data_IF_800335248144
#
_entry.id   IF_800335248144
#
_cell.length_a   1.000
_cell.length_b   1.000
_cell.length_c   1.000
_cell.angle_alpha   90.00
_cell.angle_beta   90.00
_cell.angle_gamma   90.00
#
_symmetry.space_group_name_H-M   'P 1'
#
loop_
_entity.id
_entity.type
_entity.pdbx_description
1 polymer ?
#
# COMPACT_ATOMS: atom_id res chain seq x y z
N UNK A 1 -36.60 71.47 21.34
CA UNK A 1 -36.46 70.57 20.21
C UNK A 1 -35.57 70.37 19.64
N UNK A 2 -34.43 69.78 20.07
CA UNK A 2 -33.34 69.46 19.75
C UNK A 2 -33.09 68.05 18.97
N UNK A 3 -33.08 68.46 17.43
CA UNK A 3 -32.68 67.03 16.79
C UNK A 3 -31.77 66.21 17.14
N UNK A 4 -31.70 65.06 17.26
CA UNK A 4 -30.46 64.38 16.95
C UNK A 4 -30.10 63.58 15.72
N UNK A 5 -28.85 63.96 15.86
CA UNK A 5 -27.91 63.75 14.19
C UNK A 5 -28.10 61.87 14.53
N UNK A 6 -28.65 61.48 13.64
CA UNK A 6 -27.58 60.11 13.16
C UNK A 6 -26.47 59.84 12.93
N UNK A 7 -25.96 58.99 13.11
CA UNK A 7 -24.48 58.68 12.86
C UNK A 7 -24.40 57.84 11.83
N UNK A 8 -23.49 58.44 10.56
CA UNK A 8 -23.44 57.51 9.73
C UNK A 8 -23.04 55.95 9.73
N UNK A 9 -23.68 55.02 9.22
CA UNK A 9 -23.45 53.79 8.68
C UNK A 9 -21.67 53.54 8.45
N UNK A 10 -21.43 52.41 8.89
CA UNK A 10 -19.29 52.31 8.37
C UNK A 10 -19.62 51.93 6.70
N UNK A 11 -18.76 52.59 6.37
CA UNK A 11 -18.92 52.83 4.68
C UNK A 11 -17.87 51.10 4.42
N UNK A 12 -18.56 50.55 3.92
CA UNK A 12 -18.09 49.41 3.18
C UNK A 12 -16.97 49.21 2.65
N UNK A 13 -15.42 48.83 3.32
CA UNK A 13 -14.34 49.07 2.47
C UNK A 13 -14.77 48.47 0.67
N UNK A 14 -13.56 49.33 0.09
CA UNK A 14 -13.82 48.31 -1.13
C UNK A 14 -13.10 47.06 -1.22
N UNK A 15 -14.17 46.20 -1.27
CA UNK A 15 -13.10 44.76 -1.38
C UNK A 15 -12.71 44.37 -2.87
N UNK A 16 -11.13 44.78 -2.48
CA UNK A 16 -10.13 43.86 -3.79
C UNK A 16 -10.54 42.64 -4.33
N UNK A 17 -11.85 42.43 -5.67
CA UNK A 17 -12.07 41.30 -6.11
C UNK A 17 -11.31 40.86 -6.97
N UNK A 18 -10.18 40.08 -5.95
CA UNK A 18 -8.92 39.48 -6.95
C UNK A 18 -9.20 38.15 -7.76
N UNK A 19 -9.07 37.98 -8.86
CA UNK A 19 -9.54 36.32 -9.90
C UNK A 19 -9.35 35.39 -8.60
N UNK A 20 -9.72 34.17 -9.02
CA UNK A 20 -9.60 33.08 -8.12
C UNK A 20 -8.15 32.41 -8.12
N UNK A 21 -7.69 32.57 -9.44
CA UNK A 21 -6.35 31.71 -9.22
C UNK A 21 -5.36 32.83 -8.78
N UNK A 22 -5.45 34.06 -8.51
CA UNK A 22 -4.80 34.85 -7.76
C UNK A 22 -4.92 34.57 -6.12
N UNK A 23 -5.78 35.02 -6.15
CA UNK A 23 -6.55 34.51 -4.88
C UNK A 23 -6.01 33.04 -4.24
N UNK A 24 -6.30 31.82 -5.07
CA UNK A 24 -5.19 30.81 -3.96
C UNK A 24 -4.33 30.75 -3.81
N UNK A 25 -3.10 31.69 -4.70
CA UNK A 25 -1.61 32.24 -4.61
C UNK A 25 -1.45 32.81 -3.68
N UNK A 26 -1.79 33.75 -3.09
CA UNK A 26 -2.15 34.65 -2.48
C UNK A 26 -2.43 34.43 -0.92
N UNK A 27 -3.33 33.89 -0.72
CA UNK A 27 -3.60 33.40 0.34
C UNK A 27 -4.41 31.79 0.42
N UNK A 28 -3.79 30.84 0.23
CA UNK A 28 -4.47 29.41 -0.51
C UNK A 28 -5.43 29.18 1.15
N UNK A 29 -5.05 29.23 2.27
CA UNK A 29 -5.70 28.82 3.60
C UNK A 29 -7.17 29.63 3.59
N UNK A 30 -7.46 30.91 3.20
CA UNK A 30 -8.20 31.47 3.03
C UNK A 30 -9.48 31.15 2.19
N UNK A 31 -8.38 30.83 0.83
CA UNK A 31 -9.11 30.12 -0.27
C UNK A 31 -9.66 28.63 -0.67
N UNK A 32 -9.46 27.99 0.07
CA UNK A 32 -9.68 26.54 0.50
C UNK A 32 -11.07 26.66 2.09
N UNK A 33 -10.89 27.38 2.46
CA UNK A 33 -11.82 28.01 3.51
C UNK A 33 -13.04 28.74 3.05
N UNK A 34 -12.73 29.56 2.22
CA UNK A 34 -13.97 30.13 1.39
C UNK A 34 -15.04 28.68 0.70
N UNK A 35 -14.57 28.40 0.04
CA UNK A 35 -14.89 27.10 -1.02
C UNK A 35 -16.02 26.08 0.29
N UNK A 36 -14.98 25.79 1.36
CA UNK A 36 -15.77 24.62 2.41
C UNK A 36 -16.75 25.14 3.39
N UNK A 37 -16.25 26.53 3.50
CA UNK A 37 -17.63 27.40 3.94
C UNK A 37 -17.92 28.32 3.26
N UNK A 38 -18.74 28.12 2.10
CA UNK A 38 -19.97 28.63 1.70
C UNK A 38 -20.96 30.05 2.25
N UNK A 39 -20.89 31.16 2.58
CA UNK A 39 -21.68 32.02 3.13
C UNK A 39 -23.44 31.36 2.90
N UNK A 40 -24.11 31.38 4.13
CA UNK A 40 -25.03 30.91 4.38
C UNK A 40 -26.31 31.81 3.33
N UNK A 41 -25.87 33.27 2.64
CA UNK A 41 -26.78 33.22 1.52
C UNK A 41 -26.77 32.34 0.24
N UNK A 42 -26.01 31.73 0.16
CA UNK A 42 -25.81 31.27 -1.55
C UNK A 42 -25.97 29.27 -1.36
N UNK A 43 -27.14 29.41 -0.59
CA UNK A 43 -27.07 27.80 -0.27
C UNK A 43 -26.51 26.75 -1.47
N UNK A 44 -25.29 26.98 -1.69
CA UNK A 44 -24.41 26.22 -2.04
C UNK A 44 -23.86 25.26 -1.15
N UNK A 45 -23.70 24.20 -1.46
CA UNK A 45 -23.15 22.82 -1.02
C UNK A 45 -21.41 23.41 -0.03
N UNK A 46 -21.15 23.03 0.19
CA UNK A 46 -19.17 22.65 0.66
C UNK A 46 -18.72 22.11 -0.63
N UNK A 47 -17.97 22.70 -1.65
CA UNK A 47 -17.45 22.17 -2.73
C UNK A 47 -15.94 22.89 -2.34
N UNK A 48 -15.14 21.72 -2.72
CA UNK A 48 -13.35 22.11 -2.50
C UNK A 48 -13.24 22.82 -3.48
N UNK A 49 -11.73 22.90 -3.44
CA UNK A 49 -11.50 23.81 -4.91
C UNK A 49 -11.67 23.25 -6.38
N UNK A 50 -11.63 21.74 -6.16
CA UNK A 50 -12.08 21.12 -7.67
C UNK A 50 -13.29 20.90 -7.77
N UNK A 51 -14.40 21.32 -7.28
CA UNK A 51 -15.85 21.18 -7.69
C UNK A 51 -15.83 19.65 -7.43
N UNK A 52 -15.36 18.88 -5.76
CA UNK A 52 -15.49 17.76 -5.15
C UNK A 52 -16.45 17.97 -4.01
N UNK A 53 -17.30 17.07 -3.38
CA UNK A 53 -17.48 17.16 -2.65
C UNK A 53 -16.50 16.78 -1.24
N UNK A 54 -16.55 16.74 0.06
CA UNK A 54 -15.18 16.77 0.77
C UNK A 54 -14.83 15.27 0.88
N UNK A 55 -15.66 14.39 0.90
CA UNK A 55 -15.58 12.82 0.79
C UNK A 55 -15.31 12.02 -0.39
N UNK A 56 -15.37 12.88 -1.01
CA UNK A 56 -15.85 12.42 -2.90
C UNK A 56 -14.46 11.73 -3.13
N UNK A 57 -14.33 10.43 -3.91
CA UNK A 57 -12.75 10.20 -4.23
C UNK A 57 -12.64 10.35 -5.28
N UNK A 58 -11.74 10.82 -6.53
CA UNK A 58 -11.20 10.59 -7.88
C UNK A 58 -11.64 9.80 -8.71
N UNK A 59 -12.47 9.73 -9.88
CA UNK A 59 -12.30 8.78 -11.03
C UNK A 59 -11.34 7.87 -11.12
N UNK A 60 -11.30 6.56 -11.43
CA UNK A 60 -10.44 5.48 -10.79
C UNK A 60 -10.77 5.38 -12.41
N UNK A 61 -9.38 4.61 -12.91
CA UNK A 61 -9.24 4.00 -14.45
C UNK A 61 -7.89 3.12 -14.06
N UNK A 62 -8.01 1.43 -13.97
CA UNK A 62 -6.44 0.66 -14.06
C UNK A 62 -7.17 -0.16 -15.54
N UNK A 63 -5.61 -0.05 -16.00
CA UNK A 63 -5.29 -0.82 -17.18
C UNK A 63 -4.12 -1.93 -16.71
N UNK A 64 -4.63 -3.31 -16.97
CA UNK A 64 -3.46 -4.27 -16.39
C UNK A 64 -2.58 -5.06 -17.60
N UNK A 65 -1.31 -5.45 -17.63
CA UNK A 65 -0.70 -5.85 -18.64
C UNK A 65 -0.24 -4.62 -19.81
N UNK A 66 -0.13 -3.58 -19.42
CA UNK A 66 0.17 -2.37 -20.12
C UNK A 66 1.24 -2.44 -21.08
N UNK A 67 2.48 -3.46 -19.85
CA UNK A 67 3.62 -3.35 -20.47
C UNK A 67 4.24 -4.96 -20.84
N UNK A 68 4.85 -4.96 -21.71
CA UNK A 68 5.22 -6.35 -22.92
C UNK A 68 6.27 -6.91 -22.33
N UNK A 69 7.50 -6.29 -21.77
CA UNK A 69 8.61 -7.20 -21.04
C UNK A 69 8.45 -7.14 -19.91
N UNK A 70 7.96 -7.16 -19.06
CA UNK A 70 7.73 -7.11 -17.59
C UNK A 70 6.94 -9.18 -16.99
N UNK A 71 7.12 -8.95 -16.05
CA UNK A 71 6.54 -10.46 -15.86
C UNK A 71 4.81 -9.79 -15.42
N UNK A 72 4.34 -8.63 -15.19
CA UNK A 72 3.29 -7.92 -14.52
C UNK A 72 3.38 -6.52 -15.07
N UNK A 73 1.90 -5.68 -15.03
CA UNK A 73 2.40 -4.46 -15.16
C UNK A 73 0.88 -4.11 -15.42
N UNK A 74 1.04 -2.74 -14.80
CA UNK A 74 -0.46 -2.48 -14.82
C UNK A 74 -0.03 -0.74 -14.76
N UNK A 75 -1.11 0.13 -15.66
CA UNK A 75 -1.30 1.44 -15.50
C UNK A 75 -2.77 1.95 -14.99
N UNK A 76 -2.45 3.19 -13.66
CA UNK A 76 -3.33 3.27 -12.51
C UNK A 76 -3.47 4.49 -13.13
N UNK A 77 -4.96 5.67 -13.05
CA UNK A 77 -4.60 6.83 -13.40
C UNK A 77 -6.21 6.81 -12.31
N UNK A 78 -5.81 7.85 -11.42
CA UNK A 78 -6.71 8.17 -10.01
C UNK A 78 -6.86 10.53 -10.78
N UNK A 79 -8.17 10.50 -11.11
CA UNK A 79 -8.13 11.94 -12.14
C UNK A 79 -6.96 12.26 -12.71
N UNK A 80 -6.19 12.78 -12.21
CA UNK A 80 -5.12 13.82 -13.31
C UNK A 80 -3.83 12.84 -12.85
N UNK A 81 -3.49 12.16 -11.74
CA UNK A 81 -2.38 11.62 -11.10
C UNK A 81 -2.58 10.43 -11.68
N UNK A 82 -1.29 9.80 -12.45
CA UNK A 82 -1.02 8.38 -13.25
C UNK A 82 -0.33 8.02 -12.70
N UNK A 83 -0.12 6.64 -12.54
CA UNK A 83 1.38 6.04 -12.24
C UNK A 83 1.04 4.28 -12.41
N UNK A 84 2.81 4.15 -13.22
CA UNK A 84 2.78 2.45 -13.85
C UNK A 84 3.53 2.07 -13.22
N UNK A 85 3.12 1.06 -12.82
CA UNK A 85 3.93 -0.25 -12.18
C UNK A 85 4.32 -1.08 -13.39
N UNK A 86 5.31 -1.67 -12.76
CA UNK A 86 6.13 -3.35 -13.85
C UNK A 86 6.31 -3.81 -12.48
N UNK A 87 6.46 -5.17 -12.63
CA UNK A 87 7.02 -6.12 -12.04
C UNK A 87 7.36 -7.24 -12.64
N UNK A 88 9.11 -7.05 -12.07
CA UNK A 88 10.30 -7.91 -12.88
C UNK A 88 10.30 -9.12 -11.51
N UNK A 89 10.41 -10.17 -12.19
CA UNK A 89 11.01 -11.44 -11.45
C UNK A 89 12.64 -11.70 -11.87
N UNK A 90 13.20 -11.99 -10.64
CA UNK A 90 14.52 -12.48 -10.38
C UNK A 90 14.63 -13.92 -9.80
N UNK A 91 16.00 -14.52 -10.50
CA UNK A 91 15.76 -15.90 -9.15
C UNK A 91 17.13 -15.31 -8.08
N UNK A 92 16.70 -16.07 -7.25
CA UNK A 92 18.30 -15.74 -6.10
C UNK A 92 18.62 -17.23 -5.39
N UNK A 93 19.76 -17.86 -5.93
CA UNK A 93 19.95 -19.08 -5.31
C UNK A 93 20.53 -18.54 -3.88
N UNK A 94 19.99 -20.04 -3.44
CA UNK A 94 20.04 -20.21 -1.54
C UNK A 94 21.95 -20.31 -1.19
N UNK A 95 22.51 -20.27 -2.11
CA UNK A 95 23.93 -20.22 -2.04
C UNK A 95 24.21 -18.74 -1.96
N UNK A 96 23.96 -17.88 -2.44
CA UNK A 96 24.53 -16.44 -2.20
C UNK A 96 23.62 -15.91 -1.13
N UNK A 97 22.60 -16.36 -0.35
CA UNK A 97 22.09 -15.82 0.95
C UNK A 97 23.01 -16.65 2.05
N UNK A 98 23.26 -15.43 2.75
CA UNK A 98 24.39 -15.14 3.54
C UNK A 98 23.88 -16.06 5.16
N UNK A 99 21.84 -15.70 5.13
CA UNK A 99 21.61 -15.70 6.37
C UNK A 99 20.74 -17.16 6.09
N UNK A 100 20.90 -18.29 4.83
CA UNK A 100 20.56 -19.45 4.57
C UNK A 100 20.93 -20.36 5.68
N UNK A 101 21.98 -20.46 5.73
CA UNK A 101 22.42 -21.83 6.72
C UNK A 101 22.21 -21.52 7.95
N UNK A 102 22.36 -20.42 8.73
CA UNK A 102 21.74 -19.73 9.90
C UNK A 102 20.41 -20.28 9.79
N UNK A 103 19.20 -19.93 9.43
CA UNK A 103 17.80 -20.19 9.49
C UNK A 103 17.80 -21.47 9.62
N UNK A 104 18.45 -22.28 8.89
CA UNK A 104 18.59 -23.91 8.57
C UNK A 104 18.75 -24.46 9.94
N UNK A 105 19.78 -24.01 10.44
CA UNK A 105 20.69 -24.40 12.05
C UNK A 105 19.89 -23.74 13.29
N UNK A 106 18.61 -23.10 13.28
CA UNK A 106 17.98 -22.68 14.10
C UNK A 106 16.48 -23.40 13.97
N UNK A 107 16.07 -24.13 12.71
CA UNK A 107 15.32 -25.04 12.26
C UNK A 107 15.04 -26.60 12.81
N UNK A 108 16.38 -26.60 12.75
CA UNK A 108 16.96 -28.10 13.00
C UNK A 108 16.95 -28.48 14.85
N UNK A 109 16.70 -27.87 15.59
CA UNK A 109 16.69 -27.59 16.86
C UNK A 109 15.69 -27.53 17.41
N UNK A 110 14.32 -27.66 16.56
CA UNK A 110 13.19 -28.07 16.94
C UNK A 110 12.91 -29.81 16.46
N UNK A 111 13.76 -30.45 17.27
CA UNK A 111 13.17 -32.05 16.87
C UNK A 111 11.38 -32.21 16.89
N UNK A 112 10.83 -32.92 16.07
CA UNK A 112 9.82 -33.06 15.60
C UNK A 112 8.94 -34.32 16.93
N UNK A 113 8.78 -33.48 18.00
CA UNK A 113 7.94 -34.48 18.91
C UNK A 113 6.82 -35.20 17.95
N UNK A 114 7.08 -36.29 17.92
CA UNK A 114 6.09 -37.66 17.67
C UNK A 114 4.55 -37.30 17.99
N UNK A 115 3.55 -36.58 17.58
CA UNK A 115 2.20 -36.46 17.71
C UNK A 115 1.75 -37.36 16.40
N UNK A 116 1.40 -38.80 17.45
CA UNK A 116 0.81 -39.63 17.52
C UNK A 116 -0.93 -39.00 18.22
N UNK A 117 -1.97 -39.22 17.64
CA UNK A 117 -3.09 -38.86 18.07
C UNK A 117 -3.74 -38.04 18.72
N UNK A 118 -4.57 -36.99 19.18
CA UNK A 118 -5.28 -36.50 18.54
C UNK A 118 -5.98 -35.42 18.05
N UNK A 119 -7.43 -35.37 17.04
CA UNK A 119 -8.15 -34.18 16.80
C UNK A 119 -8.54 -33.53 18.03
N UNK A 120 -8.17 -32.12 17.51
CA UNK A 120 -8.86 -30.82 18.40
C UNK A 120 -8.17 -29.50 17.91
N UNK A 121 -8.28 -28.55 17.07
CA UNK A 121 -7.76 -27.22 17.73
C UNK A 121 -6.99 -27.11 15.40
N UNK A 122 -7.90 -26.89 14.69
CA UNK A 122 -7.74 -26.34 13.52
C UNK A 122 -7.67 -24.76 13.30
N UNK A 123 -6.72 -24.29 14.45
CA UNK A 123 -6.72 -22.82 14.53
C UNK A 123 -5.24 -22.48 14.61
N UNK A 124 -4.77 -22.88 15.16
CA UNK A 124 -2.95 -22.72 16.21
C UNK A 124 -1.89 -22.87 14.85
N UNK A 125 -1.88 -24.08 13.63
CA UNK A 125 -1.13 -24.42 13.19
C UNK A 125 -0.84 -23.75 11.96
N UNK A 126 -1.90 -22.80 11.38
CA UNK A 126 -1.96 -21.83 10.13
C UNK A 126 -1.42 -20.70 10.15
N UNK A 127 -1.17 -19.75 12.21
CA UNK A 127 -0.51 -18.99 12.50
C UNK A 127 0.98 -18.91 12.68
N UNK A 128 1.21 -19.95 13.19
CA UNK A 128 2.92 -20.15 13.14
C UNK A 128 3.27 -20.68 11.37
N UNK A 129 2.77 -20.98 10.85
CA UNK A 129 3.40 -21.14 9.51
C UNK A 129 3.62 -19.49 8.67
N UNK A 130 2.10 -19.14 8.65
CA UNK A 130 2.55 -17.61 7.65
C UNK A 130 3.68 -16.79 8.79
N UNK A 131 3.60 -17.05 10.18
CA UNK A 131 4.78 -16.03 10.90
C UNK A 131 6.09 -16.53 10.84
N UNK A 132 6.51 -17.40 10.28
CA UNK A 132 7.68 -18.35 9.22
C UNK A 132 7.84 -17.63 8.20
N UNK A 133 6.68 -18.02 7.36
CA UNK A 133 6.69 -16.98 6.02
C UNK A 133 6.75 -15.65 5.85
N UNK A 134 6.52 -14.69 7.01
CA UNK A 134 6.84 -13.45 7.15
C UNK A 134 8.41 -13.24 7.07
N UNK A 135 8.94 -14.16 8.43
CA UNK A 135 10.19 -13.92 8.47
C UNK A 135 11.26 -13.99 7.38
N UNK A 136 10.86 -14.91 7.10
CA UNK A 136 11.31 -15.73 5.19
C UNK A 136 11.11 -14.59 4.33
N UNK A 137 10.43 -13.81 4.05
CA UNK A 137 10.02 -12.75 3.01
C UNK A 137 11.10 -11.80 3.53
N UNK A 138 10.56 -11.44 5.43
CA UNK A 138 11.65 -9.79 5.35
C UNK A 138 12.84 -10.23 5.61
N UNK A 139 13.61 -10.79 5.97
CA UNK A 139 14.86 -11.33 6.22
C UNK A 139 15.33 -11.65 4.86
N UNK A 140 14.54 -11.95 3.90
CA UNK A 140 15.26 -12.29 2.39
C UNK A 140 15.09 -11.52 1.13
N UNK A 141 14.59 -10.23 2.03
CA UNK A 141 14.23 -9.18 1.18
C UNK A 141 13.68 -9.76 -0.26
N UNK A 142 12.78 -10.52 -0.34
CA UNK A 142 11.95 -10.97 -2.00
C UNK A 142 11.30 -9.81 -2.68
N UNK A 143 10.88 -8.71 -1.75
CA UNK A 143 10.19 -7.75 -2.53
C UNK A 143 10.83 -6.58 -2.42
N UNK A 144 11.03 -5.74 -3.50
CA UNK A 144 12.29 -4.23 -3.81
C UNK A 144 10.92 -3.50 -4.73
N UNK A 145 10.23 -2.73 -3.77
CA UNK A 145 9.50 -1.81 -4.20
C UNK A 145 10.49 -0.63 -4.87
N UNK A 146 10.20 0.04 -5.78
CA UNK A 146 11.23 1.31 -5.96
C UNK A 146 10.24 2.28 -6.84
N UNK A 147 10.09 3.85 -6.12
CA UNK A 147 9.50 4.36 -6.66
C UNK A 147 10.36 5.49 -7.60
N UNK A 148 9.67 5.73 -8.62
CA UNK A 148 10.27 7.08 -9.45
C UNK A 148 9.71 8.41 -9.22
N UNK A 149 9.71 9.14 -9.61
CA UNK A 149 8.94 10.07 -9.51
C UNK A 149 9.87 10.95 -11.52
N UNK A 150 9.12 10.92 -12.11
CA UNK A 150 9.28 10.97 -13.97
C UNK A 150 9.49 12.58 -13.78
N UNK A 151 10.85 13.09 -14.40
CA UNK A 151 10.62 14.54 -15.12
C UNK A 151 9.41 15.07 -15.75
N UNK A 152 9.05 15.98 -15.02
CA UNK A 152 7.65 16.33 -15.86
C UNK A 152 6.39 16.15 -14.62
N UNK A 153 6.75 15.34 -13.79
CA UNK A 153 5.43 14.71 -13.21
C UNK A 153 4.79 15.86 -12.10
N UNK A 154 5.42 16.78 -11.73
CA UNK A 154 5.38 18.44 -10.84
C UNK A 154 6.64 19.41 -11.52
N UNK A 155 5.90 20.37 -11.05
CA UNK A 155 7.10 21.02 -11.19
C UNK A 155 8.31 21.18 -10.21
N UNK A 156 8.42 20.63 -9.40
CA UNK A 156 9.68 20.39 -8.79
C UNK A 156 10.35 19.32 -8.65
N UNK A 157 10.11 19.02 -9.98
CA UNK A 157 11.17 17.48 -10.08
C UNK A 157 11.82 17.65 -11.25
N UNK A 158 13.56 17.55 -11.08
CA UNK A 158 14.33 17.77 -11.95
C UNK A 158 14.96 16.86 -12.71
N UNK A 159 15.40 16.64 -14.02
CA UNK A 159 16.30 15.81 -14.82
C UNK A 159 17.54 15.33 -13.67
N UNK A 160 17.80 14.14 -13.28
CA UNK A 160 18.94 14.07 -13.24
C UNK A 160 19.58 14.18 -11.58
N UNK A 161 18.70 14.71 -10.69
CA UNK A 161 18.37 15.15 -9.34
C UNK A 161 18.41 13.05 -8.50
N UNK A 162 19.19 12.94 -7.30
CA UNK A 162 18.96 12.38 -6.41
C UNK A 162 18.01 11.93 -5.90
N UNK A 163 17.05 10.43 -5.98
CA UNK A 163 16.07 10.26 -5.25
C UNK A 163 15.44 11.45 -3.87
N UNK A 164 14.15 11.85 -4.40
CA UNK A 164 14.26 12.52 -3.66
C UNK A 164 13.51 12.25 -2.22
N UNK A 165 13.24 12.80 -1.14
CA UNK A 165 13.12 12.31 0.01
C UNK A 165 11.14 11.55 -0.08
N UNK A 166 10.83 12.27 -0.90
CA UNK A 166 9.16 11.80 -1.07
C UNK A 166 9.24 10.67 -1.75
N UNK A 167 9.87 10.38 -3.05
CA UNK A 167 10.23 9.08 -3.14
C UNK A 167 10.68 7.44 -2.64
N UNK A 168 11.66 8.08 -1.79
CA UNK A 168 12.55 7.42 -0.45
C UNK A 168 11.37 6.92 0.70
N UNK A 169 10.29 8.17 1.06
CA UNK A 169 9.11 7.72 2.17
C UNK A 169 8.23 7.34 1.64
N UNK A 170 7.99 7.11 0.55
CA UNK A 170 6.70 6.33 -0.29
C UNK A 170 7.39 4.91 -0.67
N UNK A 171 8.79 4.72 -1.05
CA UNK A 171 9.24 3.28 -1.09
C UNK A 171 9.29 2.71 -0.02
N UNK A 172 9.63 3.19 1.25
CA UNK A 172 9.52 2.85 2.31
C UNK A 172 8.23 2.25 3.12
N UNK A 173 7.35 3.24 2.36
CA UNK A 173 5.70 2.72 2.58
C UNK A 173 4.86 1.78 2.28
N UNK A 174 5.47 1.27 0.79
CA UNK A 174 4.78 0.79 0.22
C UNK A 174 5.38 -0.81 0.58
N UNK A 175 6.84 -0.69 0.69
CA UNK A 175 7.20 -1.81 1.57
C UNK A 175 7.31 -2.02 2.64
N UNK A 176 6.93 -1.46 3.84
CA UNK A 176 6.04 -1.88 5.02
C UNK A 176 4.84 -2.25 4.93
N UNK A 177 4.04 -1.98 4.08
CA UNK A 177 2.54 -2.08 3.70
C UNK A 177 2.64 -3.21 3.15
N UNK A 178 3.84 -3.99 2.14
CA UNK A 178 3.63 -5.07 1.62
C UNK A 178 4.04 -6.26 2.63
N UNK A 179 4.72 -5.95 3.56
CA UNK A 179 4.86 -7.22 4.12
C UNK A 179 3.87 -7.22 5.33
N UNK A 180 3.15 -5.95 6.10
CA UNK A 180 2.19 -6.22 7.01
C UNK A 180 1.08 -6.78 6.11
N UNK A 181 0.80 -6.53 4.59
CA UNK A 181 -0.44 -7.37 4.19
C UNK A 181 -0.25 -8.46 4.13
N UNK A 182 0.69 -8.99 3.95
CA UNK A 182 1.22 -10.22 3.39
C UNK A 182 0.54 -10.89 2.20
N UNK A 183 0.45 -9.68 1.24
CA UNK A 183 -0.03 -9.81 -0.06
C UNK A 183 0.60 -11.27 -0.71
N UNK A 184 1.68 -11.30 -0.83
CA UNK A 184 2.29 -12.55 -1.73
C UNK A 184 2.57 -13.70 -0.80
N UNK A 185 2.52 -14.64 -1.14
CA UNK A 185 2.50 -16.48 -0.67
C UNK A 185 3.97 -16.33 -0.82
N UNK A 186 5.02 -16.70 0.48
CA UNK A 186 6.37 -17.25 0.22
C UNK A 186 6.43 -18.68 -0.64
N UNK A 187 5.62 -19.28 -0.50
CA UNK A 187 5.37 -20.85 -1.05
C UNK A 187 5.74 -20.58 -2.65
N UNK A 188 5.09 -19.55 -3.14
CA UNK A 188 4.94 -18.94 -4.60
C UNK A 188 5.93 -18.51 -5.04
N UNK A 189 6.92 -18.00 -4.01
CA UNK A 189 8.24 -17.76 -4.44
C UNK A 189 9.26 -18.83 -4.71
N UNK A 190 8.75 -19.87 -3.69
CA UNK A 190 10.28 -21.06 -3.83
C UNK A 190 10.27 -22.15 -4.86
N UNK A 191 11.40 -22.16 -5.16
CA UNK A 191 11.63 -23.26 -6.03
C UNK A 191 12.52 -24.35 -5.02
N UNK A 192 11.37 -25.26 -5.36
CA UNK A 192 11.68 -26.45 -4.58
C UNK A 192 12.50 -27.46 -5.64
N UNK A 193 13.56 -28.33 -5.36
CA UNK A 193 14.23 -29.21 -5.84
C UNK A 193 13.74 -30.81 -5.30
N UNK A 194 12.61 -31.48 -5.60
CA UNK A 194 12.64 -33.13 -4.99
C UNK A 194 14.10 -33.51 -5.80
N UNK A 195 14.80 -34.20 -5.21
CA UNK A 195 16.21 -34.82 -5.57
C UNK A 195 15.30 -36.20 -6.04
N UNK A 196 15.43 -36.95 -7.88
CA UNK A 196 14.76 -38.12 -7.78
C UNK A 196 15.28 -39.08 -6.64
N UNK A 197 14.07 -39.57 -5.93
CA UNK A 197 14.18 -40.75 -5.35
C UNK A 197 15.06 -41.96 -6.16
N UNK A 198 16.00 -41.80 -6.18
CA UNK A 198 17.10 -43.27 -6.38
C UNK A 198 16.42 -44.52 -5.44
N UNK A 199 15.34 -44.88 -6.15
CA UNK A 199 14.98 -45.87 -5.34
C UNK A 199 16.08 -47.17 -5.93
N UNK A 200 16.08 -48.22 -5.10
CA UNK A 200 16.87 -49.51 -5.29
C UNK A 200 17.03 -50.35 -6.30
N UNK A 201 16.28 -49.49 -7.25
CA UNK A 201 16.22 -50.34 -8.27
C UNK A 201 16.94 -50.44 -9.82
N UNK A 202 18.04 -49.13 -9.35
CA UNK A 202 19.02 -49.14 -10.15
C UNK A 202 20.42 -49.55 -9.89
N UNK A 203 20.53 -49.75 -8.62
CA UNK A 203 21.49 -50.75 -8.00
C UNK A 203 21.47 -51.80 -8.32
N UNK A 204 20.24 -52.56 -8.33
CA UNK A 204 20.05 -53.77 -8.90
C UNK A 204 20.81 -54.25 -9.98
N UNK A 205 20.72 -53.55 -11.16
CA UNK A 205 20.89 -54.08 -12.16
C UNK A 205 22.73 -53.63 -12.93
N UNK A 206 23.28 -54.09 -11.45
CA UNK A 206 24.41 -53.89 -11.75
C UNK A 206 25.29 -55.35 -10.93
N UNK A 207 24.74 -55.41 -10.15
CA UNK A 207 24.93 -56.86 -9.25
C UNK A 207 24.75 -57.96 -9.56
N UNK A 208 24.29 -58.56 -10.74
CA UNK A 208 23.19 -59.79 -11.01
C UNK A 208 24.43 -60.74 -10.77
N UNK A 209 25.94 -60.87 -10.73
CA UNK A 209 26.39 -61.90 -10.91
C UNK A 209 27.57 -62.18 -9.15
N UNK A 210 27.29 -61.64 -8.58
CA UNK A 210 28.07 -61.80 -7.14
C UNK A 210 27.40 -61.34 -5.92
N UNK A 211 26.22 -62.72 -5.08
CA UNK A 211 26.68 -62.89 -4.07
C UNK A 211 25.25 -63.71 -3.43
N UNK A 212 25.17 -64.35 -2.28
CA UNK A 212 24.36 -65.58 -1.94
C UNK A 212 23.24 -64.89 -0.48
N UNK A 213 22.82 -66.04 -0.68
CA UNK A 213 21.34 -65.73 0.36
C UNK A 213 21.56 -65.52 1.67
N UNK A 214 21.00 -64.70 2.18
CA UNK A 214 21.31 -64.14 3.78
C UNK A 214 19.62 -63.71 3.86
N UNK A 215 18.56 -64.36 4.31
CA UNK A 215 17.52 -64.16 5.28
C UNK A 215 17.05 -62.96 6.16
N UNK A 216 15.68 -61.95 5.58
CA UNK A 216 15.35 -61.65 6.73
C UNK A 216 15.18 -59.83 7.51
N UNK A 217 15.01 -59.01 7.17
CA UNK A 217 13.61 -58.01 7.43
C UNK A 217 14.33 -56.84 8.40
N UNK A 218 14.42 -55.71 7.56
CA UNK A 218 14.12 -54.83 8.06
C UNK A 218 13.37 -53.47 7.30
N UNK A 219 11.91 -53.77 7.60
CA UNK A 219 11.05 -52.26 7.37
C UNK A 219 11.77 -50.91 7.87
N UNK A 220 12.52 -50.41 6.60
CA UNK A 220 12.79 -48.84 6.84
C UNK A 220 11.55 -48.49 6.60
N UNK A 221 10.79 -47.45 6.98
CA UNK A 221 10.17 -46.81 5.83
C UNK A 221 10.74 -45.89 4.52
N UNK A 222 10.37 -45.70 3.58
CA UNK A 222 11.03 -45.25 2.71
C UNK A 222 11.17 -43.67 3.15
N UNK A 223 12.60 -42.94 3.65
CA UNK A 223 12.52 -41.45 4.03
C UNK A 223 12.49 -41.17 2.53
N UNK A 224 11.38 -40.66 1.77
CA UNK A 224 11.40 -39.58 0.20
C UNK A 224 12.48 -38.30 0.72
N UNK A 225 13.30 -38.59 0.65
CA UNK A 225 14.37 -37.58 0.62
C UNK A 225 13.45 -35.62 0.34
N UNK A 226 13.76 -34.64 1.80
CA UNK A 226 13.09 -33.65 1.78
C UNK A 226 13.16 -32.61 1.42
N UNK A 227 12.00 -32.42 0.01
CA UNK A 227 12.05 -31.81 -0.91
C UNK A 227 13.07 -30.05 -0.30
N UNK A 228 14.45 -30.09 -0.87
CA UNK A 228 14.80 -28.74 -1.11
C UNK A 228 14.84 -27.40 -1.32
N UNK A 229 14.96 -26.84 -0.94
CA UNK A 229 14.62 -25.34 -1.16
C UNK A 229 15.86 -24.48 -2.12
N UNK A 230 16.16 -24.57 -3.46
CA UNK A 230 17.35 -24.10 -4.25
C UNK A 230 17.37 -22.59 -4.39
N UNK A 231 16.40 -22.21 -4.49
CA UNK A 231 16.11 -20.84 -5.12
C UNK A 231 14.88 -20.02 -4.57
N UNK A 232 14.66 -18.80 -4.90
CA UNK A 232 13.56 -17.91 -4.48
C UNK A 232 14.05 -16.62 -5.52
N UNK A 233 12.25 -16.84 -5.82
CA UNK A 233 12.17 -15.83 -6.82
C UNK A 233 11.73 -14.09 -6.01
N UNK A 234 12.84 -13.07 -6.71
CA UNK A 234 12.96 -12.00 -6.18
C UNK A 234 11.89 -10.91 -6.90
N UNK A 235 10.77 -10.25 -6.40
CA UNK A 235 10.22 -9.58 -7.68
C UNK A 235 10.99 -7.83 -7.14
N UNK A 236 10.97 -7.19 -8.04
CA UNK A 236 11.10 -5.94 -8.34
C UNK A 236 9.90 -5.17 -8.77
N UNK A 237 9.78 -4.48 -7.88
CA UNK A 237 8.26 -3.46 -8.37
C UNK A 237 9.05 -1.97 -8.44
N UNK A 238 8.66 -2.03 -9.97
CA UNK A 238 9.30 -0.30 -10.55
C UNK A 238 8.04 0.01 -10.46
N UNK A 239 8.11 1.27 -9.77
CA UNK A 239 6.52 2.10 -9.92
C UNK A 239 7.40 3.73 -10.63
N UNK A 240 6.53 4.09 -11.87
CA UNK A 240 6.83 5.28 -12.05
C UNK A 240 5.55 6.20 -12.52
N UNK A 241 5.48 7.24 -11.20
CA UNK A 241 4.81 8.47 -11.33
C UNK A 241 4.83 9.24 -12.85
N UNK A 242 3.81 8.91 -13.80
CA UNK A 242 3.63 10.29 -14.56
C UNK A 242 3.07 11.51 -14.70
N UNK A 243 2.26 11.61 -13.95
CA UNK A 243 1.41 13.09 -13.58
C UNK A 243 0.99 12.77 -11.67
N UNK A 244 1.71 14.10 -11.36
CA UNK A 244 1.65 13.78 -9.79
C UNK A 244 0.25 15.57 -9.37
N UNK A 245 -0.59 15.29 -9.33
CA UNK A 245 -1.60 16.12 -8.70
C UNK A 245 -2.04 15.54 -7.60
N UNK A 246 -1.83 15.58 -6.84
CA UNK A 246 -1.72 15.21 -5.00
C UNK A 246 -1.90 13.42 -4.85
N UNK A 247 -2.05 13.21 -3.95
CA UNK A 247 -2.29 11.40 -3.78
C UNK A 247 -1.40 10.50 -4.06
N UNK A 248 -0.44 10.73 -4.21
CA UNK A 248 1.09 9.66 -4.65
C UNK A 248 0.79 8.43 -4.27
N UNK A 249 0.80 8.50 -2.92
CA UNK A 249 0.61 7.32 -2.33
C UNK A 249 -0.48 6.39 -2.58
N UNK A 250 -2.05 6.40 -2.35
CA UNK A 250 -2.88 5.80 -2.80
C UNK A 250 -2.80 5.09 -4.69
N UNK A 251 -2.40 6.02 -5.55
CA UNK A 251 -2.26 5.95 -6.91
C UNK A 251 -1.05 4.71 -6.93
N UNK A 252 -0.09 5.08 -6.10
CA UNK A 252 1.17 4.09 -6.49
C UNK A 252 1.00 2.99 -5.77
N UNK A 253 0.33 2.47 -5.04
CA UNK A 253 -0.38 1.70 -4.22
C UNK A 253 -1.19 0.77 -5.08
N UNK A 254 -2.06 1.50 -5.41
CA UNK A 254 -3.53 1.09 -6.76
C UNK A 254 -2.25 0.03 -8.12
N UNK A 255 -1.46 0.81 -8.27
CA UNK A 255 -0.88 0.08 -9.60
C UNK A 255 0.07 -0.76 -9.43
N UNK A 256 0.70 -1.16 -7.81
CA UNK A 256 1.29 -2.20 -7.25
C UNK A 256 -0.39 -2.71 -7.48
N UNK A 257 -0.72 -3.08 -6.83
CA UNK A 257 -2.13 -4.40 -6.50
C UNK A 257 -2.49 -4.84 -7.99
N UNK A 258 -2.46 -4.34 -8.93
CA UNK A 258 -2.97 -4.20 -10.40
C UNK A 258 -2.31 -5.14 -10.64
N UNK A 259 -0.82 -4.51 -10.79
CA UNK A 259 0.51 -5.15 -11.65
C UNK A 259 0.94 -6.68 -10.89
N UNK A 260 0.73 -6.54 -9.39
CA UNK A 260 0.84 -8.09 -8.97
C UNK A 260 -0.17 -8.97 -9.09
N UNK A 261 -1.43 -8.33 -9.31
CA UNK A 261 -2.55 -9.53 -9.80
C UNK A 261 -2.57 -9.75 -11.26
N UNK A 262 -1.54 -9.37 -11.97
CA UNK A 262 -1.34 -9.44 -13.69
C UNK A 262 0.28 -10.19 -13.56
N UNK A 263 0.71 -10.27 -12.57
CA UNK A 263 2.09 -10.91 -12.33
C UNK A 263 2.24 -12.84 -12.22
N UNK A 264 2.94 -12.86 -14.18
CA UNK A 264 2.95 -14.54 -14.32
C UNK A 264 4.38 -14.97 -14.16
N UNK A 265 4.96 -15.75 -13.40
CA UNK A 265 5.87 -16.48 -13.21
C UNK A 265 6.52 -17.91 -13.96
N UNK A 266 7.36 -17.36 -15.09
CA UNK A 266 7.27 -18.91 -15.34
C UNK A 266 8.13 -19.68 -14.49
N UNK A 267 7.56 -21.43 -15.01
CA UNK A 267 7.48 -22.73 -14.24
C UNK A 267 9.31 -22.69 -14.19
N UNK A 268 9.60 -22.53 -13.22
CA UNK A 268 11.07 -22.83 -12.58
C UNK A 268 11.02 -24.05 -12.10
N UNK A 269 12.37 -24.88 -12.51
CA UNK A 269 13.25 -26.12 -11.70
C UNK A 269 14.67 -26.02 -11.22
N UNK A 270 15.43 -26.88 -10.42
CA UNK A 270 16.20 -26.95 -10.11
C UNK A 270 16.74 -28.05 -11.31
N UNK A 271 17.76 -27.95 -12.26
CA UNK A 271 18.62 -28.94 -13.47
C UNK A 271 19.93 -29.21 -12.16
N UNK A 272 19.75 -30.57 -12.44
CA UNK A 272 21.04 -31.38 -11.60
C UNK A 272 22.47 -31.22 -12.29
N UNK A 273 22.52 -31.34 -13.45
CA UNK A 273 23.12 -31.79 -14.54
C UNK A 273 24.03 -30.13 -14.44
N UNK A 274 23.46 -29.12 -15.12
CA UNK A 274 23.57 -27.92 -14.75
C UNK A 274 24.18 -27.29 -13.40
N UNK A 275 23.56 -27.79 -12.77
CA UNK A 275 23.72 -26.62 -11.19
C UNK A 275 23.23 -25.36 -11.32
N UNK A 276 22.12 -25.39 -12.16
CA UNK A 276 21.37 -24.07 -12.47
C UNK A 276 19.70 -24.76 -12.50
N UNK A 277 19.04 -23.24 -12.35
CA UNK A 277 17.87 -22.99 -12.38
C UNK A 277 17.02 -23.26 -13.65
N UNK A 278 16.37 -23.57 -14.36
CA UNK A 278 15.94 -23.43 -15.51
C UNK A 278 14.63 -22.83 -15.66
N UNK A 279 14.15 -21.66 -16.14
CA UNK A 279 12.64 -21.66 -16.41
C UNK A 279 12.21 -22.22 -17.88
N UNK A 280 11.16 -22.52 -17.98
CA UNK A 280 10.54 -22.77 -19.08
C UNK A 280 10.12 -21.77 -19.72
N UNK A 281 10.45 -21.64 -21.22
CA UNK A 281 10.16 -20.48 -22.26
C UNK A 281 8.78 -20.69 -22.56
N UNK A 282 7.92 -21.63 -22.14
CA UNK A 282 6.48 -22.31 -22.40
C UNK A 282 5.32 -20.93 -21.82
N UNK A 283 4.74 -20.13 -22.57
CA UNK A 283 3.61 -19.25 -21.90
C UNK A 283 2.60 -19.71 -21.08
N UNK A 284 2.21 -21.33 -21.83
CA UNK A 284 1.39 -22.03 -20.94
C UNK A 284 1.73 -22.56 -19.14
N UNK A 285 3.12 -22.33 -19.18
CA UNK A 285 3.48 -23.13 -17.79
C UNK A 285 3.41 -21.74 -16.93
N UNK A 286 3.55 -20.55 -17.25
CA UNK A 286 3.71 -19.40 -16.03
C UNK A 286 2.08 -19.48 -15.16
N UNK A 287 2.90 -19.62 -14.28
CA UNK A 287 1.86 -19.63 -13.08
C UNK A 287 1.51 -18.15 -12.42
N UNK A 288 -0.10 -17.13 -12.64
CA UNK A 288 -0.25 -16.30 -11.87
C UNK A 288 0.53 -16.35 -10.00
N UNK A 289 0.66 -15.35 -9.79
CA UNK A 289 0.51 -15.16 -8.25
C UNK A 289 -0.78 -15.40 -7.54
N UNK A 290 -0.70 -16.05 -6.76
CA UNK A 290 -2.21 -16.39 -6.03
C UNK A 290 -2.00 -15.15 -4.77
N UNK A 291 -2.56 -14.12 -4.69
CA UNK A 291 -2.75 -12.76 -3.91
C UNK A 291 -3.70 -13.34 -2.45
N UNK A 292 -2.87 -13.09 -1.55
CA UNK A 292 -4.21 -13.22 -0.49
C UNK A 292 -4.94 -11.60 -0.23
N UNK A 293 -5.76 -11.40 -0.17
CA UNK A 293 -7.04 -10.17 -0.51
C UNK A 293 -6.67 -9.31 -1.15
N UNK A 294 -6.98 -8.43 -0.74
CA UNK A 294 -7.03 -7.11 -2.10
C UNK A 294 -6.62 -5.37 -1.09
N UNK A 295 -5.79 -5.31 -0.28
CA UNK A 295 -5.66 -3.91 0.54
C UNK A 295 -5.85 -3.10 -0.05
N UNK A 296 -6.80 -2.31 -0.26
CA UNK A 296 -6.87 -0.96 -0.69
C UNK A 296 -6.46 0.43 -0.04
N UNK A 297 -5.56 1.18 0.03
CA UNK A 297 -5.10 2.27 0.46
C UNK A 297 -5.94 3.57 0.27
N UNK A 298 -6.68 4.30 1.40
CA UNK A 298 -7.34 5.39 1.08
C UNK A 298 -6.98 6.55 2.07
N UNK A 299 -6.30 7.80 1.28
CA UNK A 299 -5.78 8.52 2.31
C UNK A 299 -6.88 9.60 2.81
N UNK A 300 -6.78 10.71 3.92
CA UNK A 300 -7.52 11.29 4.04
C UNK A 300 -6.09 12.65 4.52
N UNK A 301 -7.41 14.03 5.05
CA UNK A 301 -6.97 15.22 4.93
C UNK A 301 -7.26 15.69 6.38
N UNK A 302 -7.35 15.95 7.30
CA UNK A 302 -7.73 17.00 7.90
C UNK A 302 -7.70 18.68 7.94
N UNK A 303 -8.51 19.08 7.48
CA UNK A 303 -8.25 20.91 7.38
C UNK A 303 -9.07 21.72 8.36
N UNK A 304 -8.57 22.45 9.09
CA UNK A 304 -9.01 23.66 10.08
C UNK A 304 -9.09 24.55 10.06
N UNK A 305 -10.23 25.13 10.15
CA UNK A 305 -10.57 26.28 9.31
C UNK A 305 -9.20 27.46 10.00
N UNK A 306 -8.81 27.06 11.36
CA UNK A 306 -7.73 28.31 11.76
C UNK A 306 -6.56 27.93 11.82
N UNK A 307 -5.84 27.67 10.81
CA UNK A 307 -4.15 27.34 10.99
C UNK A 307 -3.64 28.86 11.16
N UNK A 308 -4.60 29.65 11.49
CA UNK A 308 -3.53 30.93 12.04
C UNK A 308 -3.44 31.12 13.33
N UNK A 309 -4.30 30.23 14.14
CA UNK A 309 -4.44 30.70 15.77
C UNK A 309 -2.96 30.42 16.29
N UNK A 310 -2.21 29.77 15.90
CA UNK A 310 -0.28 29.58 16.18
C UNK A 310 0.03 31.11 15.82
N UNK A 311 0.19 31.74 15.07
CA UNK A 311 0.15 32.65 15.01
C UNK A 311 -0.49 34.05 15.25
N UNK A 312 -1.68 33.96 15.20
CA UNK A 312 -2.33 35.43 15.86
C UNK A 312 -2.60 35.30 17.35
N UNK A 313 -2.10 34.23 18.48
CA UNK A 313 -2.16 34.55 19.65
C UNK A 313 -0.81 35.07 19.70
N UNK A 314 0.33 35.01 19.28
CA UNK A 314 1.95 35.64 19.90
C UNK A 314 1.86 37.46 18.87
N UNK A 315 0.69 37.67 18.04
CA UNK A 315 0.82 38.57 17.51
C UNK A 315 -0.36 39.97 17.86
N UNK A 316 -1.62 39.66 18.40
CA UNK A 316 -2.30 40.41 18.66
C UNK A 316 -3.21 39.77 20.05
N UNK A 317 -2.93 40.85 20.97
CA UNK A 317 -3.51 40.20 22.23
C UNK A 317 -5.30 40.45 22.39
N UNK A 318 -5.67 41.11 21.32
CA UNK A 318 -6.56 41.53 21.48
C UNK A 318 -7.53 40.49 20.71
N UNK A 319 -7.06 39.42 19.78
CA UNK A 319 -8.13 38.58 19.30
C UNK A 319 -8.36 37.57 20.29
N UNK A 320 -8.18 37.29 21.16
CA UNK A 320 -8.36 36.91 22.45
C UNK A 320 -10.25 37.24 22.76
N UNK A 321 -10.23 39.02 22.73
CA UNK A 321 -11.58 38.50 22.92
C UNK A 321 -12.97 38.85 22.20
N UNK A 322 -12.09 38.82 20.38
CA UNK A 322 -13.39 38.11 20.03
C UNK A 322 -13.56 36.73 19.88
N UNK A 323 -12.19 36.16 20.40
CA UNK A 323 -12.66 34.09 20.45
C UNK A 323 -13.81 34.50 21.53
N UNK A 324 -13.87 35.07 22.75
CA UNK A 324 -14.88 35.20 24.01
C UNK A 324 -16.53 35.10 23.06
N UNK A 325 -16.51 36.21 21.79
CA UNK A 325 -17.99 36.22 21.68
C UNK A 325 -18.09 35.41 20.69
N UNK A 326 -17.15 34.28 19.91
CA UNK A 326 -17.51 33.89 18.99
C UNK A 326 -17.52 32.21 19.71
N UNK A 327 -16.76 31.87 20.50
CA UNK A 327 -17.12 30.84 21.52
C UNK A 327 -18.56 30.84 21.98
N UNK A 328 -19.35 32.00 22.32
CA UNK A 328 -20.06 31.82 22.41
C UNK A 328 -21.49 31.84 21.92
N UNK A 329 -21.25 31.75 20.83
CA UNK A 329 -22.17 30.91 19.53
C UNK A 329 -22.56 29.91 19.08
N UNK A 330 -21.69 29.26 19.15
CA UNK A 330 -21.36 28.09 18.69
C UNK A 330 -20.63 26.95 19.84
N UNK A 331 -20.79 26.44 20.46
CA UNK A 331 -19.59 25.67 21.93
C UNK A 331 -18.60 25.21 20.71
N UNK A 332 -17.43 25.88 20.94
CA UNK A 332 -15.74 25.38 21.29
C UNK A 332 -15.64 24.42 20.54
N UNK A 333 -16.01 24.20 19.13
CA UNK A 333 -15.00 23.07 18.01
C UNK A 333 -14.74 24.01 16.76
N UNK A 334 -13.44 24.53 16.47
CA UNK A 334 -12.80 24.61 15.64
C UNK A 334 -13.53 24.06 14.19
N UNK A 335 -14.33 24.75 13.13
CA UNK A 335 -14.72 24.09 12.32
C UNK A 335 -13.70 23.34 11.67
N UNK A 336 -13.95 22.35 11.66
CA UNK A 336 -13.10 21.12 10.61
C UNK A 336 -13.95 20.69 9.41
N UNK A 337 -13.03 20.02 8.70
CA UNK A 337 -13.60 19.62 6.76
C UNK A 337 -12.38 17.82 6.71
N UNK A 338 -12.81 16.66 7.01
CA UNK A 338 -12.37 15.79 6.63
C UNK A 338 -12.67 15.70 5.19
N UNK A 339 -11.87 15.44 4.23
CA UNK A 339 -11.15 15.57 2.81
C UNK A 339 -10.81 14.11 2.37
N UNK A 340 -11.62 13.87 1.93
CA UNK A 340 -10.84 12.52 1.25
C UNK A 340 -10.66 12.08 0.18
N UNK A 341 -9.01 11.74 -0.43
CA UNK A 341 -8.27 11.77 -1.42
C UNK A 341 -7.64 13.70 -1.80
N UNK A 342 -7.29 14.02 -0.45
CA UNK A 342 -6.65 15.37 -1.30
C UNK A 342 -6.16 15.53 -2.19
N UNK A 343 -6.22 16.99 -3.00
CA UNK A 343 -5.06 17.07 -3.63
C UNK A 343 -3.48 17.69 -3.58
N UNK A 344 -2.71 17.91 -4.55
CA UNK A 344 -1.56 18.50 -3.88
C UNK A 344 -1.64 20.08 -3.57
N UNK A 345 -2.38 20.58 -3.95
CA UNK A 345 -2.92 21.78 -3.40
C UNK A 345 -3.38 21.93 -1.99
N UNK A 346 -4.33 20.71 -1.80
CA UNK A 346 -4.76 20.75 -0.16
C UNK A 346 -3.72 20.36 0.22
N UNK A 347 -2.90 18.85 0.72
CA UNK A 347 -1.91 18.57 1.09
C UNK A 347 -0.67 19.54 1.85
N UNK A 348 -0.58 20.09 0.37
CA UNK A 348 0.32 21.83 1.22
C UNK A 348 -0.10 22.25 2.44
N UNK A 349 -1.59 22.70 2.36
CA UNK A 349 -1.82 22.73 3.48
C UNK A 349 -2.68 21.84 4.56
N UNK A 350 -2.92 21.46 4.79
CA UNK A 350 -3.16 20.43 5.72
C UNK A 350 -1.80 20.10 6.58
N UNK A 351 -2.20 19.71 8.09
CA UNK A 351 -1.06 19.59 8.52
C UNK A 351 -1.11 18.23 9.37
N UNK A 352 -2.13 17.45 9.10
CA UNK A 352 -2.95 16.70 9.74
C UNK A 352 -3.64 15.78 8.57
N UNK A 353 -3.18 14.53 8.38
CA UNK A 353 -3.21 13.36 7.28
C UNK A 353 -3.47 11.91 8.08
N UNK A 354 -4.37 11.31 7.59
CA UNK A 354 -4.50 9.83 7.89
C UNK A 354 -4.95 8.77 6.71
N UNK A 355 -3.55 7.76 6.80
CA UNK A 355 -4.24 6.83 5.76
C UNK A 355 -4.72 5.44 6.74
N UNK A 356 -5.66 5.05 5.95
CA UNK A 356 -6.35 3.95 6.23
C UNK A 356 -6.19 2.86 5.11
N UNK A 357 -5.48 1.58 5.58
CA UNK A 357 -5.48 0.44 4.28
C UNK A 357 -6.55 -0.75 4.81
N UNK A 358 -7.54 -1.05 4.27
CA UNK A 358 -9.03 -1.90 4.46
C UNK A 358 -8.76 -3.23 3.39
N UNK A 359 -8.94 -4.20 3.84
CA UNK A 359 -9.22 -5.74 3.10
C UNK A 359 -10.37 -5.70 3.38
N UNK A 360 -10.91 -6.59 2.42
CA UNK A 360 -12.30 -7.21 3.01
C UNK A 360 -12.12 -8.94 2.97
N UNK A 361 -12.47 -9.55 3.93
CA UNK A 361 -12.39 -10.79 4.08
C UNK A 361 -13.58 -11.92 2.87
N UNK A 362 -13.47 -12.93 2.57
CA UNK A 362 -14.43 -13.38 2.12
C UNK A 362 -15.84 -13.45 2.99
N UNK A 363 -15.56 -13.18 3.67
CA UNK A 363 -16.70 -13.59 4.66
C UNK A 363 -17.92 -11.82 4.63
N UNK A 364 -16.98 -10.69 3.79
CA UNK A 364 -17.38 -9.58 3.73
C UNK A 364 -16.82 -8.45 4.88
N UNK A 365 -16.19 -8.73 6.12
CA UNK A 365 -15.86 -8.28 7.24
C UNK A 365 -14.75 -7.36 6.96
N UNK A 366 -14.85 -6.06 7.28
CA UNK A 366 -13.92 -5.17 6.91
C UNK A 366 -12.74 -5.21 8.31
N UNK A 367 -11.29 -6.15 7.25
CA UNK A 367 -10.27 -5.63 8.35
C UNK A 367 -9.37 -4.56 7.63
N UNK A 368 -8.58 -4.02 8.70
CA UNK A 368 -8.32 -2.98 9.14
C UNK A 368 -6.67 -3.56 9.20
N UNK A 369 -5.85 -3.71 7.88
CA UNK A 369 -4.46 -4.36 8.08
C UNK A 369 -3.49 -2.98 8.23
N UNK A 370 -3.77 -1.74 8.22
CA UNK A 370 -2.76 -0.43 8.57
C UNK A 370 -3.48 0.73 8.86
N UNK A 371 -3.14 1.03 9.57
CA UNK A 371 -3.76 3.05 9.86
C UNK A 371 -2.60 3.61 10.55
N UNK A 372 -2.22 5.04 9.53
CA UNK A 372 -1.41 5.46 9.92
C UNK A 372 -1.89 7.09 9.94
N UNK A 373 -1.85 7.91 11.45
CA UNK A 373 -1.90 9.21 11.49
C UNK A 373 -0.85 10.01 11.44
N UNK A 374 -0.58 10.57 10.50
CA UNK A 374 0.66 11.74 10.65
C UNK A 374 0.23 12.94 10.66
N UNK A 375 0.80 13.54 11.78
CA UNK A 375 0.01 15.27 12.21
C UNK A 375 -0.93 15.33 12.75
N UNK A 376 -1.26 16.53 14.10
CA UNK A 376 -2.51 17.19 14.53
C UNK A 376 -2.75 16.17 15.78
N UNK A 377 -3.35 16.72 16.02
CA UNK A 377 -4.50 15.91 17.78
C UNK A 377 -5.95 16.08 17.10
N UNK A 378 -6.59 16.42 16.05
CA UNK A 378 -8.00 16.82 15.79
C UNK A 378 -8.61 15.81 15.20
N UNK A 379 -7.89 14.72 14.53
CA UNK A 379 -8.74 13.43 14.22
C UNK A 379 -9.80 12.92 15.77
N UNK A 380 -11.06 12.54 15.97
CA UNK A 380 -11.75 11.56 17.21
C UNK A 380 -11.70 10.31 16.77
N UNK A 381 -12.29 9.79 17.49
CA UNK A 381 -12.79 8.06 17.14
C UNK A 381 -13.80 8.02 16.32
N UNK A 382 -14.96 8.98 16.56
CA UNK A 382 -15.88 9.01 15.91
C UNK A 382 -15.44 9.40 14.31
N UNK A 383 -14.71 10.18 14.04
CA UNK A 383 -13.85 10.87 12.42
C UNK A 383 -13.38 9.58 12.31
N UNK A 384 -12.93 8.44 12.92
CA UNK A 384 -12.34 7.31 12.59
C UNK A 384 -12.92 6.38 12.11
N UNK A 385 -14.24 6.15 12.77
CA UNK A 385 -15.50 5.41 12.38
C UNK A 385 -15.77 5.35 10.84
N UNK A 386 -15.95 6.51 10.24
CA UNK A 386 -16.19 7.61 9.47
C UNK A 386 -15.17 7.18 8.38
N UNK A 387 -14.10 7.06 8.32
CA UNK A 387 -12.92 7.15 7.73
C UNK A 387 -13.04 5.33 7.13
N UNK A 388 -13.41 4.45 8.38
CA UNK A 388 -13.63 2.87 7.85
C UNK A 388 -14.49 3.15 7.22
N UNK A 389 -15.44 3.59 7.11
CA UNK A 389 -17.01 3.16 6.46
C UNK A 389 -16.48 3.66 5.04
N UNK A 390 -15.82 5.03 4.63
CA UNK A 390 -15.52 5.60 3.68
C UNK A 390 -14.42 4.73 2.73
N UNK A 391 -13.52 4.29 3.34
CA UNK A 391 -12.65 3.27 2.99
C UNK A 391 -13.19 2.09 2.46
N UNK A 392 -14.13 1.49 2.95
CA UNK A 392 -14.53 0.24 2.79
C UNK A 392 -15.65 0.39 1.66
N UNK A 393 -16.46 1.79 1.34
CA UNK A 393 -17.10 1.86 0.00
C UNK A 393 -16.09 1.96 -0.95
N UNK A 394 -15.06 2.47 -0.92
CA UNK A 394 -13.92 2.75 -1.76
C UNK A 394 -13.11 1.73 -2.40
N UNK A 395 -12.93 0.32 -1.84
CA UNK A 395 -12.51 -0.79 -1.72
C UNK A 395 -13.40 -1.32 -2.71
N UNK A 396 -14.91 -1.28 -2.58
CA UNK A 396 -15.69 -2.47 -3.66
C UNK A 396 -15.58 -1.77 -5.11
N UNK A 397 -15.55 -0.67 -5.04
CA UNK A 397 -15.28 0.43 -6.25
C UNK A 397 -13.79 -0.14 -7.00
N UNK A 398 -13.21 -0.04 -5.90
CA UNK A 398 -11.62 0.40 -6.32
C UNK A 398 -11.50 -1.57 -7.07
N UNK A 399 -12.06 -2.71 -6.29
CA UNK A 399 -12.39 -3.95 -6.63
C UNK A 399 -13.59 -4.41 -8.05
N UNK A 400 -14.07 -3.54 -8.02
CA UNK A 400 -15.17 -3.55 -9.28
C UNK A 400 -14.21 -3.32 -10.70
N UNK A 401 -13.20 -1.88 -10.29
CA UNK A 401 -12.42 -1.96 -11.84
C UNK A 401 -11.60 -2.45 -11.53
N UNK A 402 -10.86 -3.13 -10.97
CA UNK A 402 -9.67 -4.18 -11.52
C UNK A 402 -10.33 -5.91 -11.49
N UNK A 403 -11.82 -6.14 -11.33
CA UNK A 403 -12.14 -7.26 -11.83
C UNK A 403 -12.59 -6.87 -13.44
N UNK A 404 -12.41 -5.34 -13.90
CA UNK A 404 -13.22 -5.21 -15.09
C UNK A 404 -11.70 -5.19 -16.03
N UNK A 405 -10.22 -4.85 -15.08
CA UNK A 405 -9.26 -5.29 -16.18
C UNK A 405 -8.92 -6.82 -16.38
#
# INVERSE_FOLDING_TARGET
MVTSAAAPAPSSRPALSLPPSQFARLQPHAYLLAHLSPPSTNNQPSIRANGRAPTQFRVTSANAGSLTHTNGSAVVRIGDTAAVCGVRAELLHTEDIASWSVSQATSSNKSPRSVDQTEELGEQDDNETIERERAHIEDLNLLVPNLSLSTGCAPGFIPGSAPSSLAQSLSHQILSLLHSTRLVRADDLRIWYQPPSMGPEELERHNEEEQMDVDTAQNDPVEESPREIKAFWVLYIDIMIISLAGNAFDAAWAAVLAALRDTKLPKAWWDVDNETVVCSDSISDARKLSLRGLPVASSFAVFEADAAAGWRAVVIPEAAEMKAQRLARKGGVSERWLLADPDGYEEGLTQERACVVVDKDTDGKVIILEMEKNGGWTIDTEDLQQLVDLSSQRWEDMKRILDEC
#
